data_IF_483213504717
#
_entry.id   IF_483213504717
#
_cell.length_a   1.000
_cell.length_b   1.000
_cell.length_c   1.000
_cell.angle_alpha   90.00
_cell.angle_beta   90.00
_cell.angle_gamma   90.00
#
_symmetry.space_group_name_H-M   'P 1'
#
loop_
_entity.id
_entity.type
_entity.pdbx_description
1 polymer ?
#
# COMPACT_ATOMS: atom_id res chain seq x y z
N UNK A 1 18.04 8.33 -14.37
CA UNK A 1 17.97 8.60 -13.06
C UNK A 1 19.29 9.72 -12.76
N UNK A 2 20.29 9.36 -13.46
CA UNK A 2 21.70 10.12 -13.33
C UNK A 2 20.82 11.94 -12.69
N UNK A 3 20.03 12.34 -13.93
CA UNK A 3 19.71 14.07 -14.04
C UNK A 3 18.59 14.23 -12.74
N UNK A 4 18.16 13.08 -11.56
CA UNK A 4 16.91 13.46 -11.45
C UNK A 4 17.50 13.00 -9.68
N UNK A 5 18.58 12.33 -9.38
CA UNK A 5 19.48 11.96 -8.36
C UNK A 5 20.75 12.42 -8.36
N UNK A 6 20.65 13.26 -6.60
CA UNK A 6 22.30 14.03 -6.20
C UNK A 6 22.35 12.89 -5.45
N UNK A 7 24.11 13.05 -5.29
CA UNK A 7 24.57 12.40 -4.44
C UNK A 7 24.32 12.85 -2.74
N UNK A 8 24.02 13.93 -2.49
CA UNK A 8 23.48 14.73 -1.66
C UNK A 8 22.14 14.41 -1.02
N UNK A 9 20.87 13.63 -2.15
CA UNK A 9 19.72 13.24 -1.82
C UNK A 9 19.70 11.98 -0.23
N UNK A 10 18.92 12.36 0.32
CA UNK A 10 18.87 11.66 1.52
C UNK A 10 17.60 10.93 1.60
N UNK A 11 16.78 11.26 0.79
CA UNK A 11 14.87 10.97 0.83
C UNK A 11 14.67 11.37 -0.15
N UNK A 12 13.82 10.38 -0.71
CA UNK A 12 12.89 10.48 -2.09
C UNK A 12 11.56 10.52 -1.82
N UNK A 13 10.42 11.71 -2.30
CA UNK A 13 9.50 11.24 -1.59
C UNK A 13 8.44 11.07 -3.13
N UNK A 14 7.75 10.13 -3.42
CA UNK A 14 6.85 9.71 -4.46
C UNK A 14 5.68 10.34 -4.20
N UNK A 15 4.94 11.00 -4.76
CA UNK A 15 3.99 11.11 -4.44
C UNK A 15 2.95 10.88 -5.70
N UNK A 16 1.73 9.74 -5.49
CA UNK A 16 0.50 9.76 -6.14
C UNK A 16 0.89 8.87 -7.59
N UNK A 17 1.67 7.77 -7.55
CA UNK A 17 2.15 6.76 -8.89
C UNK A 17 1.08 5.83 -8.97
N UNK A 18 -0.31 6.85 -8.79
CA UNK A 18 -1.63 5.61 -9.55
C UNK A 18 -2.35 5.95 -10.46
N UNK A 19 -1.81 6.71 -11.39
CA UNK A 19 -2.48 7.24 -12.38
C UNK A 19 -2.13 6.47 -13.42
N UNK A 20 -0.92 6.34 -13.84
CA UNK A 20 -0.24 5.72 -15.32
C UNK A 20 0.83 4.58 -14.15
N UNK A 21 0.25 3.19 -14.36
CA UNK A 21 0.80 1.86 -14.19
C UNK A 21 2.12 2.06 -13.94
N UNK A 22 2.59 2.50 -15.14
CA UNK A 22 3.83 2.52 -15.52
C UNK A 22 4.52 3.23 -14.29
N UNK A 23 4.35 4.21 -13.91
CA UNK A 23 4.51 4.90 -12.65
C UNK A 23 5.71 4.56 -11.47
N UNK A 24 4.87 2.96 -10.84
CA UNK A 24 5.35 2.29 -10.20
C UNK A 24 6.24 1.55 -10.45
N UNK A 25 6.55 1.10 -11.71
CA UNK A 25 7.97 0.78 -12.41
C UNK A 25 9.32 1.52 -12.23
N UNK A 26 8.63 3.30 -12.74
CA UNK A 26 10.01 4.41 -12.15
C UNK A 26 10.20 4.29 -10.78
N UNK A 27 9.37 4.16 -9.64
CA UNK A 27 9.77 3.96 -8.48
C UNK A 27 10.30 3.09 -7.99
N UNK A 28 10.20 1.67 -8.75
CA UNK A 28 11.36 0.28 -8.20
C UNK A 28 12.48 0.62 -8.71
N UNK A 29 12.31 1.15 -10.34
CA UNK A 29 13.61 2.27 -10.62
C UNK A 29 14.37 2.48 -10.04
N UNK A 30 13.65 4.13 -9.26
CA UNK A 30 14.04 4.77 -8.32
C UNK A 30 14.90 4.17 -7.11
N UNK A 31 13.99 3.01 -6.58
CA UNK A 31 14.92 2.40 -5.36
C UNK A 31 15.63 1.85 -5.51
N UNK A 32 16.13 1.11 -6.55
CA UNK A 32 17.25 -0.01 -7.11
C UNK A 32 17.82 1.14 -7.07
N UNK A 33 17.86 2.13 -7.95
CA UNK A 33 19.09 3.16 -8.13
C UNK A 33 19.54 3.93 -7.11
N UNK A 34 18.73 4.46 -6.19
CA UNK A 34 19.05 5.50 -5.50
C UNK A 34 18.98 5.16 -3.74
N UNK A 35 18.48 4.00 -3.38
CA UNK A 35 17.73 3.78 -2.57
C UNK A 35 18.46 2.20 -2.06
N UNK A 36 18.31 1.46 -2.86
CA UNK A 36 19.00 -0.08 -2.55
C UNK A 36 20.11 -0.05 -2.17
N UNK A 37 20.86 -1.18 -0.94
CA UNK A 37 22.10 -0.82 -0.39
C UNK A 37 22.38 -0.03 0.10
N UNK A 38 21.92 1.67 0.38
CA UNK A 38 22.04 2.67 0.50
C UNK A 38 21.26 3.02 2.33
N UNK A 39 21.54 4.17 2.79
CA UNK A 39 21.10 4.46 4.43
C UNK A 39 19.94 5.35 3.82
N UNK A 40 19.55 5.65 2.41
CA UNK A 40 18.77 6.66 1.76
C UNK A 40 16.98 5.97 2.10
N UNK A 41 16.05 7.07 1.62
CA UNK A 41 14.92 6.56 2.13
C UNK A 41 13.94 6.68 0.91
N UNK A 42 12.54 6.17 1.33
CA UNK A 42 11.90 6.22 0.02
C UNK A 42 10.60 5.96 0.39
N UNK A 43 9.75 7.57 0.52
CA UNK A 43 8.35 7.53 0.71
C UNK A 43 7.56 7.65 -0.16
N UNK A 44 6.57 6.69 -0.03
CA UNK A 44 5.57 6.56 -1.16
C UNK A 44 3.97 6.88 -0.70
N UNK A 45 3.13 8.29 -0.76
CA UNK A 45 2.13 8.60 -0.94
C UNK A 45 1.29 8.28 -1.70
N UNK A 46 0.02 7.48 -1.40
CA UNK A 46 -1.59 7.70 -2.07
C UNK A 46 -0.71 6.78 -3.84
N UNK A 47 -0.12 5.60 -3.57
CA UNK A 47 0.46 4.85 -4.30
C UNK A 47 -0.78 4.22 -5.00
N UNK A 48 -1.89 3.80 -4.77
CA UNK A 48 -3.15 2.76 -5.00
C UNK A 48 -3.10 1.26 -5.33
N UNK A 49 -1.60 0.87 -4.49
CA UNK A 49 -1.00 -0.32 -4.74
C UNK A 49 -2.26 -1.64 -4.25
N UNK A 50 -2.84 -1.44 -3.58
CA UNK A 50 -3.98 -2.64 -3.29
C UNK A 50 -4.47 -2.74 -5.00
N UNK A 51 -4.91 -2.25 -6.32
CA UNK A 51 -5.08 -2.52 -7.10
C UNK A 51 -4.23 -3.81 -7.85
N UNK A 52 -2.90 -3.51 -8.08
CA UNK A 52 -1.89 -4.55 -8.10
C UNK A 52 -1.64 -5.42 -7.61
N UNK A 53 -1.70 -5.35 -5.80
CA UNK A 53 -1.62 -6.60 -4.75
C UNK A 53 -2.85 -7.86 -5.19
N UNK A 54 -4.23 -6.86 -5.72
CA UNK A 54 -5.24 -7.70 -5.45
C UNK A 54 -5.62 -8.52 -7.23
N UNK A 55 -4.85 -8.30 -8.19
CA UNK A 55 -4.49 -9.18 -9.67
C UNK A 55 -5.05 -8.59 -10.38
N UNK A 56 -5.84 -6.79 -10.33
CA UNK A 56 -6.71 -6.01 -10.91
C UNK A 56 -5.83 -5.88 -12.34
N UNK A 57 -4.33 -5.87 -12.30
CA UNK A 57 -3.68 -5.91 -13.74
C UNK A 57 -3.59 -7.47 -13.80
N UNK A 58 -4.07 -8.47 -15.08
CA UNK A 58 -3.74 -9.91 -15.11
C UNK A 58 -2.39 -9.69 -15.46
N UNK A 59 -1.38 -10.88 -15.01
CA UNK A 59 0.24 -10.67 -15.04
C UNK A 59 0.44 -11.59 -16.58
N UNK A 60 -0.38 -12.02 -16.93
CA UNK A 60 0.27 -12.06 -18.82
C UNK A 60 -0.11 -11.24 -19.49
N UNK A 61 -0.83 -9.61 -19.09
CA UNK A 61 -0.45 -8.58 -19.64
C UNK A 61 0.75 -7.57 -19.01
N UNK A 62 0.38 -7.84 -17.97
CA UNK A 62 1.55 -7.11 -17.09
C UNK A 62 2.31 -7.47 -16.31
N UNK A 63 3.86 -8.40 -16.98
CA UNK A 63 4.58 -9.18 -16.21
C UNK A 63 5.02 -8.16 -15.37
N UNK A 64 5.98 -7.08 -15.69
CA UNK A 64 6.70 -6.25 -14.86
C UNK A 64 5.79 -5.97 -13.66
N UNK A 65 4.84 -5.62 -13.67
CA UNK A 65 4.08 -4.90 -12.88
C UNK A 65 3.62 -6.09 -12.05
N UNK A 66 3.11 -7.28 -12.12
CA UNK A 66 2.61 -8.22 -11.25
C UNK A 66 4.75 -8.97 -10.56
N UNK A 67 5.37 -8.42 -11.09
CA UNK A 67 7.03 -8.93 -10.44
C UNK A 67 6.85 -7.60 -9.06
N UNK A 68 6.10 -6.57 -9.47
CA UNK A 68 6.55 -5.38 -8.31
C UNK A 68 6.23 -6.18 -7.03
N UNK A 69 4.95 -7.10 -6.63
CA UNK A 69 4.77 -7.77 -5.64
C UNK A 69 5.64 -9.11 -5.20
N UNK A 70 6.46 -9.61 -5.65
CA UNK A 70 7.91 -10.46 -5.23
C UNK A 70 9.14 -9.32 -4.97
N UNK A 71 9.12 -8.10 -5.64
CA UNK A 71 10.28 -7.49 -5.73
C UNK A 71 10.13 -6.05 -5.31
N UNK A 72 9.51 -5.39 -4.96
CA UNK A 72 9.22 -3.88 -4.21
C UNK A 72 8.53 -4.22 -2.99
N UNK A 73 7.04 -4.85 -3.67
CA UNK A 73 6.06 -4.54 -2.26
C UNK A 73 6.56 -5.36 -0.82
N UNK A 74 6.96 -6.36 -0.62
CA UNK A 74 7.44 -7.14 0.33
C UNK A 74 8.82 -6.29 1.15
N UNK A 75 9.37 -5.70 0.60
CA UNK A 75 10.57 -4.45 1.17
C UNK A 75 9.76 -3.21 1.76
N UNK A 76 8.62 -2.65 1.30
CA UNK A 76 7.35 -1.76 2.09
C UNK A 76 7.41 -2.21 3.46
N UNK A 77 7.17 -1.02 4.10
CA UNK A 77 6.34 -1.09 5.54
C UNK A 77 4.98 0.00 5.23
N UNK A 78 3.76 -0.17 5.64
CA UNK A 78 2.42 0.41 5.36
C UNK A 78 2.65 1.61 6.50
N UNK A 79 2.62 2.77 6.49
CA UNK A 79 2.93 3.33 7.39
C UNK A 79 1.36 3.92 7.89
N UNK A 80 0.98 4.29 7.07
CA UNK A 80 0.00 5.25 7.35
C UNK A 80 -1.60 4.37 6.04
N UNK A 81 -2.56 3.94 6.44
CA UNK A 81 -3.89 3.57 5.49
C UNK A 81 -5.11 3.81 5.55
N UNK A 82 -5.82 3.85 4.74
CA UNK A 82 -7.35 4.11 4.68
C UNK A 82 -8.06 3.43 3.95
N UNK A 83 -8.54 2.52 4.25
CA UNK A 83 -9.82 1.96 2.92
C UNK A 83 -10.85 1.79 3.36
N UNK A 84 -12.10 2.48 3.18
CA UNK A 84 -13.31 2.45 3.11
C UNK A 84 -14.41 1.33 2.07
N UNK A 85 -14.52 0.49 2.99
CA UNK A 85 -15.61 -0.84 2.67
C UNK A 85 -17.12 -0.11 2.52
N UNK A 86 -17.48 -0.08 1.27
CA UNK A 86 -19.16 0.55 1.33
C UNK A 86 -20.03 -0.64 1.21
N UNK A 87 -21.34 -0.45 1.79
CA UNK A 87 -22.58 -1.53 2.14
C UNK A 87 -23.50 -1.52 3.36
N UNK A 88 -23.78 -2.53 3.35
CA UNK A 88 -24.87 -2.66 4.88
C UNK A 88 -23.94 -2.13 5.60
N UNK A 89 -22.35 -3.43 5.49
CA UNK A 89 -22.10 -3.78 7.01
C UNK A 89 -20.03 -2.74 6.47
N UNK A 90 -20.09 -2.04 6.05
CA UNK A 90 -19.31 -1.13 5.63
C UNK A 90 -18.26 -1.22 6.83
N UNK A 91 -17.18 -0.53 6.50
CA UNK A 91 -15.91 -0.29 7.55
C UNK A 91 -14.77 0.12 7.02
N UNK A 92 -13.63 0.51 7.76
CA UNK A 92 -12.76 1.16 7.32
C UNK A 92 -11.74 0.39 7.95
N UNK A 93 -10.93 0.02 7.24
CA UNK A 93 -8.97 -0.99 7.16
C UNK A 93 -8.18 0.26 7.17
N UNK A 94 -7.60 0.31 8.63
CA UNK A 94 -6.81 1.29 9.00
C UNK A 94 -5.83 0.62 9.33
N UNK A 95 -4.46 1.93 9.40
CA UNK A 95 -3.15 1.15 9.76
C UNK A 95 -2.34 2.82 10.06
N UNK A 96 -2.23 3.33 11.93
CA UNK A 96 -1.10 3.98 12.27
C UNK A 96 -0.21 3.23 12.29
N UNK A 97 1.25 3.37 11.99
CA UNK A 97 2.39 2.52 12.29
C UNK A 97 2.79 3.21 13.67
N UNK A 98 3.65 2.73 14.65
CA UNK A 98 3.84 1.47 14.65
C UNK A 98 2.53 0.32 15.05
N UNK A 99 0.99 0.94 15.15
CA UNK A 99 0.01 0.26 15.69
C UNK A 99 -0.09 -1.02 14.91
N UNK A 100 -0.64 -1.85 14.89
CA UNK A 100 -1.89 -2.78 14.46
C UNK A 100 -2.64 -2.56 13.28
N UNK A 101 -2.76 -3.00 12.48
CA UNK A 101 -3.77 -2.89 11.31
C UNK A 101 -4.82 -3.26 12.00
N UNK A 102 -5.97 -2.13 11.94
CA UNK A 102 -7.58 -2.22 12.69
C UNK A 102 -8.52 -2.36 11.49
N UNK A 103 -9.74 -2.69 11.89
CA UNK A 103 -10.82 -2.87 11.34
C UNK A 103 -12.33 -1.90 12.34
N UNK A 104 -12.44 -0.97 11.39
CA UNK A 104 -13.72 0.13 12.33
C UNK A 104 -15.19 -0.14 11.64
N UNK A 105 -15.82 0.00 12.42
CA UNK A 105 -17.16 0.40 12.04
C UNK A 105 -17.32 1.61 12.90
N UNK A 106 -18.94 2.32 11.58
CA UNK A 106 -19.15 3.48 12.43
C UNK A 106 -20.60 3.12 13.14
N UNK A 107 -20.83 3.82 13.82
CA UNK A 107 -21.81 3.49 14.66
C UNK A 107 -22.71 4.66 15.38
N UNK A 108 -23.51 5.24 14.77
CA UNK A 108 -23.91 6.56 14.58
C UNK A 108 -22.88 8.06 14.54
N UNK A 109 -22.25 8.60 15.68
CA UNK A 109 -20.92 9.65 15.98
C UNK A 109 -19.69 8.87 15.97
N UNK A 110 -19.60 7.93 16.21
CA UNK A 110 -18.54 6.93 17.27
C UNK A 110 -17.83 5.84 16.09
N UNK A 111 -16.68 5.18 16.59
CA UNK A 111 -16.23 4.09 15.49
C UNK A 111 -15.53 2.95 16.87
N UNK A 112 -16.33 2.33 16.42
CA UNK A 112 -16.10 0.48 17.22
C UNK A 112 -14.88 -0.28 16.70
N UNK A 113 -13.66 -1.17 17.47
CA UNK A 113 -12.86 -1.78 16.71
C UNK A 113 -13.65 -2.95 16.63
N UNK A 114 -12.95 -3.54 15.42
CA UNK A 114 -14.16 -4.99 15.14
C UNK A 114 -13.32 -5.75 14.74
N UNK A 115 -11.68 -5.55 14.82
CA UNK A 115 -10.60 -6.26 14.68
C UNK A 115 -9.18 -5.61 14.32
N UNK A 116 -8.70 -6.90 14.97
CA UNK A 116 -6.87 -6.25 14.84
C UNK A 116 -5.86 -7.66 14.68
N UNK A 117 -4.94 -7.11 13.80
CA UNK A 117 -3.70 -8.10 13.33
C UNK A 117 -2.58 -7.16 13.40
N UNK A 118 -1.56 -7.96 13.43
CA UNK A 118 -0.30 -7.36 12.95
C UNK A 118 0.19 -7.46 11.82
N UNK A 119 -0.53 -8.53 10.71
CA UNK A 119 -0.22 -8.84 9.60
C UNK A 119 -0.98 -7.80 8.60
N UNK A 120 -0.95 -7.47 7.59
CA UNK A 120 -2.21 -6.65 6.98
C UNK A 120 -3.36 -7.99 5.84
N UNK A 121 -4.06 -7.53 7.07
CA UNK A 121 -5.39 -8.83 6.13
C UNK A 121 -5.39 -8.05 4.60
N UNK A 122 -5.99 -9.24 3.67
CA UNK A 122 -6.18 -8.94 2.74
C UNK A 122 -7.75 -8.73 2.40
N UNK A 123 -8.20 -7.35 1.61
CA UNK A 123 -9.73 -7.14 1.16
C UNK A 123 -10.53 -7.57 1.13
N UNK A 124 -10.21 -8.66 0.74
CA UNK A 124 -11.33 -9.98 0.75
C UNK A 124 -11.48 -10.72 2.10
N UNK A 125 -10.52 -10.53 2.91
CA UNK A 125 -10.94 -11.44 4.02
C UNK A 125 -11.60 -10.31 4.73
N UNK A 126 -11.01 -8.76 5.12
CA UNK A 126 -11.72 -7.87 5.24
C UNK A 126 -13.27 -7.90 5.05
N UNK A 127 -13.77 -7.80 3.49
CA UNK A 127 -14.89 -7.76 3.12
C UNK A 127 -15.65 -9.25 3.15
N UNK A 128 -15.64 -10.32 3.39
CA UNK A 128 -16.42 -11.37 3.30
C UNK A 128 -15.55 -11.80 5.01
N UNK A 129 -15.23 -11.71 5.38
CA UNK A 129 -15.13 -13.15 7.36
C UNK A 129 -14.98 -11.69 8.36
N UNK A 130 -14.14 -10.52 8.28
CA UNK A 130 -14.18 -9.47 8.72
C UNK A 130 -15.47 -8.66 9.24
N UNK A 131 -16.39 -8.33 8.46
CA UNK A 131 -16.93 -7.36 8.24
C UNK A 131 -18.52 -8.08 8.28
N UNK A 132 -18.70 -9.25 7.72
CA UNK A 132 -20.05 -9.71 7.95
C UNK A 132 -20.10 -10.16 8.97
N UNK A 133 -19.01 -10.70 9.84
CA UNK A 133 -18.72 -11.87 11.23
C UNK A 133 -19.38 -10.85 12.67
N UNK A 134 -19.20 -9.40 12.35
CA UNK A 134 -19.42 -8.51 13.35
C UNK A 134 -20.97 -7.71 13.69
#
# INVERSE_FOLDING_TARGET
>A
MADRVKPEDELFIVAYPYFNVNEMLVVEELYQAAVSNTSRKLIIFNGELDRIRSGYYPPFFYPKLAALSKTLFPKMETVYYIHNFKGRNGGVLFRCYPGPWKVFRRVGSTYICLHQQESMPSLKEVALDILPSA
#
